data_IF_090796723530
#
_entry.id   IF_090796723530
#
_cell.length_a   1.000
_cell.length_b   1.000
_cell.length_c   1.000
_cell.angle_alpha   90.00
_cell.angle_beta   90.00
_cell.angle_gamma   90.00
#
_symmetry.space_group_name_H-M   'P 1'
#
loop_
_entity.id
_entity.type
_entity.pdbx_description
1 polymer ?
#
# COMPACT_ATOMS: atom_id res chain seq x y z
N UNK A 1 -19.48 -9.03 11.46
CA UNK A 1 -17.81 -8.49 12.18
C UNK A 1 -18.51 -7.31 12.57
N UNK A 2 -17.54 -7.06 13.86
CA UNK A 2 -17.35 -6.00 14.40
C UNK A 2 -16.32 -5.04 14.37
N UNK A 3 -16.50 -3.65 14.49
CA UNK A 3 -15.32 -3.01 14.10
C UNK A 3 -13.53 -3.32 15.19
N UNK A 4 -14.16 -3.88 16.26
CA UNK A 4 -13.25 -4.19 17.04
C UNK A 4 -12.46 -5.39 16.47
N UNK A 5 -13.19 -6.08 16.05
CA UNK A 5 -12.24 -7.52 15.06
C UNK A 5 -11.20 -7.17 14.18
N UNK A 6 -11.62 -5.76 13.46
CA UNK A 6 -10.88 -5.20 12.22
C UNK A 6 -9.79 -4.54 12.98
N UNK A 7 -9.78 -3.65 14.45
CA UNK A 7 -9.37 -3.43 15.36
C UNK A 7 -7.79 -3.80 15.84
N UNK A 8 -8.69 -5.41 16.25
CA UNK A 8 -7.64 -6.53 17.05
C UNK A 8 -6.48 -6.93 15.62
N UNK A 9 -7.16 -7.38 14.34
CA UNK A 9 -6.35 -7.83 13.24
C UNK A 9 -5.06 -6.69 13.01
N UNK A 10 -5.64 -5.28 12.84
CA UNK A 10 -4.40 -4.24 12.91
C UNK A 10 -3.57 -4.17 13.98
N UNK A 11 -4.18 -4.51 15.35
CA UNK A 11 -2.98 -4.60 16.33
C UNK A 11 -2.55 -6.26 16.63
N UNK A 12 -2.93 -6.88 15.84
CA UNK A 12 -1.86 -8.08 15.58
C UNK A 12 -0.41 -8.15 15.27
N UNK A 13 0.62 -8.59 16.06
CA UNK A 13 2.01 -8.62 15.75
C UNK A 13 2.46 -9.39 15.11
N UNK A 14 2.02 -10.82 15.14
CA UNK A 14 2.64 -11.94 14.59
C UNK A 14 2.22 -11.71 13.05
N UNK A 15 3.50 -11.87 11.96
CA UNK A 15 3.00 -11.98 10.80
C UNK A 15 1.71 -12.89 10.19
N UNK A 16 1.92 -14.13 10.55
CA UNK A 16 1.29 -15.00 10.07
C UNK A 16 -0.43 -15.02 10.72
N UNK A 17 -0.56 -14.76 11.65
CA UNK A 17 -2.04 -14.69 12.95
C UNK A 17 -2.24 -13.24 11.90
N UNK A 18 -1.73 -12.16 11.35
CA UNK A 18 -2.04 -10.98 11.14
C UNK A 18 -2.69 -11.43 9.36
N UNK A 19 -1.88 -11.94 8.87
CA UNK A 19 -2.08 -12.35 7.37
C UNK A 19 -3.74 -13.73 7.44
N UNK A 20 -3.82 -14.53 8.62
CA UNK A 20 -4.98 -14.74 8.61
C UNK A 20 -5.87 -13.84 9.44
N UNK A 21 -5.83 -13.32 9.81
CA UNK A 21 -7.18 -12.67 10.55
C UNK A 21 -7.59 -11.58 9.06
N UNK A 22 -6.49 -11.02 8.65
CA UNK A 22 -7.02 -10.65 7.29
C UNK A 22 -7.77 -10.99 6.55
N UNK A 23 -7.46 -12.19 5.67
CA UNK A 23 -8.55 -13.46 5.27
C UNK A 23 -9.91 -13.52 5.54
N UNK A 24 -9.48 -14.09 7.16
CA UNK A 24 -11.21 -14.12 7.63
C UNK A 24 -11.95 -13.23 8.14
N UNK A 25 -11.52 -11.58 7.93
CA UNK A 25 -12.42 -10.36 7.81
C UNK A 25 -12.71 -10.14 6.25
N UNK A 26 -12.20 -10.17 5.23
CA UNK A 26 -12.38 -10.68 4.27
C UNK A 26 -13.39 -11.52 3.54
N UNK A 27 -13.51 -12.48 4.46
CA UNK A 27 -14.89 -13.61 4.07
C UNK A 27 -15.52 -13.40 5.18
N UNK A 28 -16.05 -12.55 5.69
CA UNK A 28 -16.90 -12.24 6.75
C UNK A 28 -17.93 -10.98 5.87
N UNK A 29 -19.01 -10.90 6.80
CA UNK A 29 -20.08 -9.71 6.06
C UNK A 29 -19.23 -8.40 6.34
N UNK A 30 -18.95 -7.45 5.50
CA UNK A 30 -18.55 -6.10 6.45
C UNK A 30 -19.95 -4.88 6.38
N UNK A 31 -20.92 -5.26 6.13
CA UNK A 31 -22.08 -4.89 6.15
C UNK A 31 -22.50 -4.24 7.98
N UNK A 32 -22.05 -4.86 8.42
CA UNK A 32 -21.96 -4.10 10.01
C UNK A 32 -21.27 -3.05 10.48
N UNK A 33 -19.96 -2.92 9.83
CA UNK A 33 -19.26 -1.88 9.74
C UNK A 33 -19.50 -0.29 9.17
N UNK A 34 -20.82 0.08 7.88
CA UNK A 34 -21.33 0.99 7.78
C UNK A 34 -22.07 1.21 8.45
N UNK A 35 -22.50 0.65 9.40
CA UNK A 35 -23.74 0.99 10.34
C UNK A 35 -22.72 1.48 11.79
N UNK A 36 -21.39 0.99 11.64
CA UNK A 36 -20.83 1.45 12.71
C UNK A 36 -20.72 3.12 13.14
N UNK A 37 -21.43 3.66 14.73
CA UNK A 37 -21.30 4.81 14.79
C UNK A 37 -20.29 5.09 16.07
N UNK A 38 -19.43 4.26 16.74
CA UNK A 38 -18.56 4.53 17.22
C UNK A 38 -17.46 5.46 17.17
N UNK A 39 -16.65 6.19 17.85
CA UNK A 39 -15.43 6.71 17.54
C UNK A 39 -14.29 5.69 17.57
N UNK A 40 -13.43 6.14 15.93
CA UNK A 40 -12.65 4.72 16.64
C UNK A 40 -11.16 5.39 17.49
N UNK A 41 -10.69 4.49 18.22
CA UNK A 41 -9.55 4.71 19.03
C UNK A 41 -8.84 5.02 18.07
N UNK A 42 -7.68 5.94 18.38
CA UNK A 42 -6.58 6.00 17.46
C UNK A 42 -5.45 5.31 17.28
N UNK A 43 -4.64 5.00 16.45
CA UNK A 43 -3.62 3.77 16.02
C UNK A 43 -2.72 4.72 15.46
N UNK A 44 -1.62 5.25 16.33
CA UNK A 44 -0.55 6.00 16.17
C UNK A 44 0.96 4.97 15.50
N UNK A 45 0.36 3.42 16.25
CA UNK A 45 1.57 2.78 15.15
C UNK A 45 0.42 1.55 15.01
N UNK A 46 0.85 0.47 13.97
CA UNK A 46 -0.35 -0.81 14.06
C UNK A 46 0.62 -2.12 14.80
N UNK A 47 0.10 -3.24 15.25
CA UNK A 47 0.34 -4.44 15.33
C UNK A 47 1.70 -4.68 14.15
N UNK A 48 3.11 -4.67 14.76
CA UNK A 48 3.84 -5.27 14.02
C UNK A 48 4.91 -6.26 14.58
N UNK A 49 5.46 -6.94 14.03
CA UNK A 49 6.71 -7.49 14.83
C UNK A 49 7.74 -7.04 15.38
N UNK A 50 8.82 -7.41 15.94
CA UNK A 50 9.90 -6.60 16.61
C UNK A 50 10.97 -6.25 15.57
N UNK A 51 10.79 -7.11 14.67
CA UNK A 51 11.67 -6.95 13.06
C UNK A 51 11.05 -6.53 12.43
N UNK A 52 11.60 -5.74 11.03
CA UNK A 52 12.66 -5.26 11.09
C UNK A 52 12.80 -3.79 11.71
N UNK A 53 13.91 -3.73 12.21
CA UNK A 53 14.52 -2.38 12.72
C UNK A 53 13.85 -1.13 11.68
N UNK A 54 13.45 -0.24 12.26
CA UNK A 54 12.55 1.16 11.52
C UNK A 54 13.53 2.02 11.36
N UNK A 55 14.38 2.24 10.34
CA UNK A 55 15.32 3.49 10.13
C UNK A 55 14.85 4.77 9.15
N UNK A 56 15.66 5.61 9.52
CA UNK A 56 15.24 6.71 8.10
C UNK A 56 15.38 6.32 6.61
N UNK A 57 15.35 7.16 5.83
CA UNK A 57 15.13 6.13 3.96
C UNK A 57 16.36 6.41 4.26
N UNK A 58 16.71 7.14 4.28
CA UNK A 58 18.76 7.77 3.94
C UNK A 58 19.80 6.65 4.70
N UNK A 59 19.45 5.91 5.80
CA UNK A 59 19.96 4.38 6.23
C UNK A 59 19.67 3.39 5.93
N UNK A 60 18.90 3.42 5.02
CA UNK A 60 19.17 1.71 4.26
C UNK A 60 19.93 1.39 3.72
N UNK A 61 20.09 0.36 3.88
CA UNK A 61 21.42 -0.64 2.42
C UNK A 61 21.09 -0.66 1.33
N UNK A 62 21.70 0.22 0.60
CA UNK A 62 21.57 0.01 -0.82
C UNK A 62 21.35 -1.44 -1.55
N UNK A 63 20.05 -1.38 -2.09
CA UNK A 63 19.43 -2.96 -2.74
C UNK A 63 20.37 -3.41 -3.59
N UNK A 64 20.90 -3.70 -4.03
CA UNK A 64 21.99 -4.47 -5.18
C UNK A 64 21.28 -5.92 -5.94
N UNK A 65 20.72 -5.53 -7.20
CA UNK A 65 20.29 -7.36 -7.61
C UNK A 65 21.47 -7.84 -7.87
N UNK A 66 22.79 -7.12 -7.80
CA UNK A 66 24.21 -8.33 -8.80
C UNK A 66 24.37 -9.39 -7.44
N UNK A 67 23.51 -9.39 -6.43
CA UNK A 67 24.34 -10.30 -5.32
C UNK A 67 23.08 -11.32 -4.70
N UNK A 68 23.42 -12.60 -4.55
CA UNK A 68 21.90 -13.52 -3.48
C UNK A 68 21.37 -12.05 -2.41
N UNK A 69 22.25 -11.87 -1.68
CA UNK A 69 22.49 -11.06 -0.45
C UNK A 69 21.35 -9.54 -0.49
N UNK A 70 21.67 -8.71 -1.62
CA UNK A 70 21.18 -7.79 -2.38
C UNK A 70 19.91 -7.75 -2.95
N UNK A 71 19.54 -9.40 -3.19
CA UNK A 71 17.86 -9.79 -3.97
C UNK A 71 17.42 -9.74 -2.85
N UNK A 72 17.79 -10.93 -1.81
CA UNK A 72 16.91 -10.94 -0.47
C UNK A 72 16.55 -9.75 0.29
N UNK A 73 18.09 -8.22 0.06
CA UNK A 73 17.41 -7.21 0.87
C UNK A 73 16.24 -6.86 0.05
N UNK A 74 16.24 -6.72 -0.98
CA UNK A 74 14.69 -6.44 -2.15
C UNK A 74 13.48 -7.14 -1.79
N UNK A 75 13.70 -8.57 -1.95
CA UNK A 75 12.35 -9.21 -1.63
C UNK A 75 11.91 -8.89 -0.29
N UNK A 76 12.43 -8.90 0.79
CA UNK A 76 12.38 -8.39 2.13
C UNK A 76 11.72 -7.07 2.07
N UNK A 77 12.62 -5.96 1.55
CA UNK A 77 12.12 -4.38 1.55
C UNK A 77 10.56 -4.85 0.89
N UNK A 78 10.18 -5.24 -0.49
CA UNK A 78 9.00 -5.67 -0.78
C UNK A 78 8.39 -5.98 0.03
N UNK A 79 8.16 -7.25 1.01
CA UNK A 79 7.34 -8.25 1.40
C UNK A 79 7.45 -6.87 3.09
N UNK A 80 8.11 -5.91 2.89
CA UNK A 80 7.91 -5.19 4.04
C UNK A 80 6.49 -4.13 3.94
N UNK A 81 6.97 -3.63 2.33
CA UNK A 81 5.81 -3.04 2.10
C UNK A 81 4.52 -3.36 2.20
N UNK A 82 3.92 -4.91 1.29
CA UNK A 82 3.11 -5.39 1.20
C UNK A 82 2.18 -6.06 3.07
N UNK A 83 3.40 -5.91 4.00
CA UNK A 83 3.12 -5.95 5.44
C UNK A 83 2.33 -4.36 6.14
N UNK A 84 3.15 -3.62 5.43
CA UNK A 84 2.32 -2.29 5.92
C UNK A 84 1.01 -2.03 4.92
N UNK A 85 1.09 -2.71 3.70
CA UNK A 85 -0.29 -2.63 3.08
C UNK A 85 -1.34 -3.08 3.72
N UNK A 86 -1.35 -4.30 4.14
CA UNK A 86 -2.35 -5.15 5.08
C UNK A 86 -2.52 -4.11 5.96
N UNK A 87 -1.78 -3.41 6.50
CA UNK A 87 -2.08 -2.27 7.89
C UNK A 87 -2.89 -1.13 7.21
N UNK A 88 -2.26 -0.72 6.17
CA UNK A 88 -3.50 0.10 5.62
C UNK A 88 -4.60 0.05 5.03
N UNK A 89 -4.65 -0.94 4.74
CA UNK A 89 -6.69 -1.62 4.72
C UNK A 89 -7.06 -1.98 5.79
N UNK A 90 -6.77 -2.47 6.40
CA UNK A 90 -6.77 -2.42 7.64
C UNK A 90 -7.40 -1.38 8.82
N UNK A 91 -6.56 -0.27 8.18
CA UNK A 91 -6.99 0.85 9.29
C UNK A 91 -8.00 1.73 8.67
N UNK A 92 -7.85 1.74 7.08
CA UNK A 92 -9.05 1.96 6.45
C UNK A 92 -10.19 1.82 6.59
N UNK A 93 -10.28 0.31 7.11
CA UNK A 93 -11.84 -0.47 7.39
C UNK A 93 -12.00 0.10 8.58
N UNK A 94 -11.27 -0.05 9.64
CA UNK A 94 -10.95 0.57 10.58
C UNK A 94 -11.62 1.88 11.29
N UNK A 95 -10.98 2.75 10.53
CA UNK A 95 -11.05 4.11 11.22
C UNK A 95 -11.86 4.93 10.08
N UNK A 96 -12.41 4.88 9.29
CA UNK A 96 -13.09 5.95 8.27
C UNK A 96 -14.75 5.23 8.74
N UNK A 97 -15.37 6.17 9.30
CA UNK A 97 -16.89 5.70 9.53
C UNK A 97 -18.01 6.65 8.35
N UNK A 98 -19.02 5.87 8.62
CA UNK A 98 -20.05 6.65 7.71
C UNK A 98 -19.55 6.36 6.05
N UNK A 99 -18.46 5.51 5.83
CA UNK A 99 -18.71 5.31 4.13
C UNK A 99 -19.61 3.94 3.98
N UNK A 100 -20.09 3.93 2.58
CA UNK A 100 -20.63 2.79 2.36
C UNK A 100 -20.01 1.45 2.65
N UNK A 101 -21.17 0.13 2.38
CA UNK A 101 -20.87 -1.19 2.34
C UNK A 101 -19.23 -1.44 2.17
N UNK A 102 -19.40 -0.99 0.31
CA UNK A 102 -18.37 -1.54 -0.37
C UNK A 102 -17.14 -1.15 -0.06
N UNK A 103 -16.87 0.34 0.50
CA UNK A 103 -15.67 1.07 0.86
C UNK A 103 -14.95 -0.52 2.01
N UNK A 104 -15.65 -0.89 2.75
CA UNK A 104 -15.20 -1.95 3.61
C UNK A 104 -14.72 -3.14 2.90
N UNK A 105 -15.55 -3.51 2.11
CA UNK A 105 -15.29 -4.69 1.44
C UNK A 105 -14.16 -4.73 0.32
N UNK A 106 -14.09 -3.21 -0.18
CA UNK A 106 -12.53 -2.71 -0.74
C UNK A 106 -11.50 -3.05 -0.12
N UNK A 107 -11.61 -2.47 1.13
CA UNK A 107 -10.34 -2.57 2.18
C UNK A 107 -10.15 -3.55 2.54
N UNK A 108 -11.26 -4.20 2.77
CA UNK A 108 -10.66 -5.85 3.78
C UNK A 108 -10.36 -6.89 2.61
N UNK A 109 -10.48 -6.69 1.47
CA UNK A 109 -10.16 -7.57 0.38
C UNK A 109 -8.39 -6.82 0.33
N UNK A 110 -8.22 -5.75 -0.16
CA UNK A 110 -6.88 -5.35 -0.42
C UNK A 110 -5.91 -6.17 0.66
N UNK A 111 -6.44 -5.55 2.26
CA UNK A 111 -5.59 -6.47 3.17
C UNK A 111 -5.44 -7.68 2.90
N UNK A 112 -6.47 -8.87 2.64
CA UNK A 112 -6.32 -10.33 2.17
C UNK A 112 -5.71 -10.04 1.16
N UNK A 113 -5.75 -9.10 -0.10
CA UNK A 113 -4.40 -9.22 -1.04
C UNK A 113 -2.86 -9.37 -0.44
N UNK A 114 -2.80 -8.55 -0.15
CA UNK A 114 -1.38 -7.86 0.13
C UNK A 114 -0.83 -8.89 1.76
N UNK A 115 -2.04 -9.42 2.63
CA UNK A 115 -1.49 -10.24 2.93
C UNK A 115 -0.73 -12.05 2.51
N UNK A 116 -1.54 -12.06 0.85
CA UNK A 116 -1.15 -13.20 0.45
C UNK A 116 0.46 -12.31 -0.49
N UNK A 117 0.55 -11.44 -1.07
CA UNK A 117 1.70 -10.81 -1.53
C UNK A 117 2.84 -10.91 -0.45
N UNK A 118 2.63 -10.49 1.12
CA UNK A 118 3.45 -10.61 1.95
C UNK A 118 3.68 -12.46 2.20
N UNK A 119 3.00 -13.47 2.25
CA UNK A 119 3.48 -14.43 2.32
C UNK A 119 4.51 -15.63 0.95
N UNK A 120 3.79 -14.72 0.02
CA UNK A 120 4.83 -15.32 -1.38
C UNK A 120 5.96 -14.97 -1.26
N UNK A 121 6.00 -13.82 -0.92
CA UNK A 121 7.58 -12.99 -0.49
C UNK A 121 8.52 -13.58 0.88
N UNK A 122 7.76 -13.35 1.51
CA UNK A 122 8.00 -14.23 3.05
C UNK A 122 8.97 -15.60 2.66
N UNK A 123 7.98 -16.55 1.99
CA UNK A 123 8.81 -17.81 1.71
C UNK A 123 9.79 -17.79 0.44
N UNK A 124 9.76 -16.75 -0.38
CA UNK A 124 10.57 -16.43 -1.86
C UNK A 124 12.22 -16.22 -0.49
N UNK A 125 11.72 -15.18 0.34
CA UNK A 125 12.83 -14.49 1.36
C UNK A 125 13.54 -15.97 2.04
N UNK A 126 12.96 -16.72 2.45
CA UNK A 126 13.09 -17.92 2.64
C UNK A 126 14.25 -19.00 1.74
N UNK A 127 14.12 -19.15 0.74
CA UNK A 127 14.50 -19.72 0.02
C UNK A 127 15.80 -18.94 -0.36
N UNK A 128 16.27 -17.43 -0.26
CA UNK A 128 17.43 -17.48 -0.19
C UNK A 128 17.92 -17.05 1.20
N UNK A 129 17.52 -17.62 2.44
CA UNK A 129 18.20 -17.84 3.28
C UNK A 129 18.02 -16.95 4.52
N UNK A 130 16.86 -16.09 4.55
CA UNK A 130 16.57 -15.28 5.01
C UNK A 130 15.32 -15.01 5.45
N UNK A 131 14.84 -14.55 7.00
CA UNK A 131 13.56 -14.27 7.27
C UNK A 131 13.12 -13.00 7.27
N UNK A 132 11.81 -12.56 6.95
CA UNK A 132 11.31 -11.59 7.36
C UNK A 132 11.53 -10.43 8.94
N UNK A 133 12.21 -9.29 8.47
CA UNK A 133 13.24 -8.69 9.69
C UNK A 133 14.48 -9.15 9.72
N UNK A 134 15.23 -9.73 8.99
CA UNK A 134 16.46 -10.11 8.86
C UNK A 134 17.47 -8.58 8.30
N UNK A 135 16.52 -7.69 7.39
CA UNK A 135 17.03 -6.24 7.25
C UNK A 135 16.54 -5.29 7.60
N UNK A 136 16.86 -4.08 7.66
CA UNK A 136 16.20 -2.95 8.27
C UNK A 136 15.31 -2.27 7.34
N UNK A 137 14.27 -1.83 7.63
CA UNK A 137 13.12 -1.24 6.71
C UNK A 137 12.46 0.62 7.31
N UNK A 138 12.14 0.90 6.82
CA UNK A 138 11.78 2.31 6.69
C UNK A 138 10.14 2.38 6.89
N UNK A 139 9.49 3.55 7.82
CA UNK A 139 8.25 3.62 7.90
C UNK A 139 7.26 4.65 7.18
N UNK A 140 7.14 4.89 6.13
CA UNK A 140 7.39 6.35 5.75
C UNK A 140 5.81 5.93 5.19
N UNK A 141 5.10 4.66 4.85
CA UNK A 141 3.53 4.70 4.26
C UNK A 141 3.26 5.04 5.60
N UNK A 142 3.25 4.12 6.70
CA UNK A 142 2.17 4.26 7.67
C UNK A 142 2.92 5.66 8.40
N UNK A 143 3.81 6.61 8.61
CA UNK A 143 4.15 8.08 8.48
C UNK A 143 2.82 8.51 8.19
N UNK A 144 2.28 8.29 6.19
CA UNK A 144 1.72 9.91 5.87
C UNK A 144 0.48 8.99 5.80
N UNK A 145 -0.06 7.43 6.60
CA UNK A 145 -1.19 7.13 7.10
C UNK A 145 -1.38 7.98 8.53
N UNK A 146 -0.79 8.34 9.13
CA UNK A 146 -0.67 9.26 10.73
C UNK A 146 -1.02 10.55 10.11
N UNK A 147 -0.35 11.23 9.12
CA UNK A 147 -0.44 12.66 9.06
C UNK A 147 -1.95 12.59 7.77
N UNK A 148 -2.04 11.55 7.50
CA UNK A 148 -3.57 11.75 6.63
C UNK A 148 -4.71 11.24 7.37
N UNK A 149 -4.40 10.60 8.53
CA UNK A 149 -5.75 9.86 9.20
C UNK A 149 -7.28 10.80 9.80
N UNK A 150 -6.45 12.04 9.55
CA UNK A 150 -8.19 13.03 9.84
C UNK A 150 -8.78 13.35 8.71
N UNK A 151 -8.83 12.85 7.41
CA UNK A 151 -9.73 12.47 6.51
C UNK A 151 -9.62 11.69 5.35
N UNK A 152 -10.74 11.07 5.17
CA UNK A 152 -10.79 9.81 4.49
C UNK A 152 -10.06 10.38 3.23
N UNK A 153 -10.65 11.37 2.34
CA UNK A 153 -10.50 12.07 1.17
C UNK A 153 -9.10 11.87 0.53
N UNK A 154 -8.25 12.71 1.77
CA UNK A 154 -6.83 12.68 1.51
C UNK A 154 -6.06 11.75 1.78
N UNK A 155 -6.72 10.93 2.79
CA UNK A 155 -6.11 9.40 2.94
C UNK A 155 -5.73 8.58 1.36
N UNK A 156 -7.38 8.62 0.44
CA UNK A 156 -7.04 7.91 -0.59
C UNK A 156 -6.20 8.70 -1.43
N UNK A 157 -6.36 10.16 -1.75
CA UNK A 157 -5.73 10.55 -2.19
C UNK A 157 -4.07 10.26 -2.40
N UNK A 158 -3.59 10.50 -0.94
CA UNK A 158 -1.78 10.34 -1.23
C UNK A 158 -1.21 8.87 -0.42
N UNK A 159 -2.09 8.14 0.27
CA UNK A 159 -2.05 6.95 0.50
C UNK A 159 -1.45 5.71 -0.79
N UNK A 160 -3.14 5.23 -1.27
CA UNK A 160 -2.82 4.26 -2.55
C UNK A 160 -2.75 4.93 -3.57
N UNK A 161 -2.87 5.97 -3.78
CA UNK A 161 -2.60 6.66 -5.21
C UNK A 161 -1.46 7.27 -5.71
N UNK A 162 -0.70 7.75 -4.54
CA UNK A 162 0.45 7.53 -5.06
C UNK A 162 1.95 7.37 -4.36
N UNK A 163 1.99 6.58 -2.96
CA UNK A 163 2.62 5.89 -2.18
C UNK A 163 2.48 4.32 -2.77
N UNK A 164 1.82 3.63 -2.73
CA UNK A 164 1.29 2.28 -3.12
C UNK A 164 1.26 2.88 -4.46
N UNK A 165 1.05 3.63 -5.67
CA UNK A 165 0.77 3.13 -6.70
C UNK A 165 2.31 3.77 -7.32
N UNK A 166 3.68 3.64 -6.58
CA UNK A 166 4.77 3.54 -6.79
C UNK A 166 5.18 2.24 -7.10
N UNK A 167 4.72 1.16 -6.94
CA UNK A 167 4.81 -0.16 -7.21
C UNK A 167 4.51 -0.02 -8.82
N UNK A 168 3.47 0.55 -9.24
CA UNK A 168 3.03 0.43 -10.93
C UNK A 168 4.22 0.98 -11.61
N UNK A 169 5.05 1.95 -10.98
CA UNK A 169 6.06 2.92 -11.92
C UNK A 169 7.63 1.52 -11.89
N UNK A 170 8.12 1.59 -10.47
CA UNK A 170 9.38 0.84 -10.90
C UNK A 170 9.52 -0.56 -10.71
N UNK A 171 8.10 -1.76 -10.24
CA UNK A 171 7.77 -2.79 -10.31
C UNK A 171 8.56 -3.42 -11.64
N UNK A 172 8.13 -2.81 -12.95
CA UNK A 172 8.14 -3.20 -14.40
C UNK A 172 9.77 -3.30 -14.28
N UNK A 173 10.57 -2.50 -13.99
CA UNK A 173 11.88 -2.38 -13.83
C UNK A 173 12.57 -2.73 -13.26
N UNK A 174 12.01 -3.83 -12.06
CA UNK A 174 12.75 -4.62 -11.22
C UNK A 174 12.66 -5.98 -11.57
N UNK A 175 11.67 -6.08 -12.41
CA UNK A 175 11.39 -7.36 -12.69
C UNK A 175 12.45 -7.84 -14.30
N UNK A 176 12.68 -6.67 -15.20
CA UNK A 176 13.72 -6.35 -16.01
C UNK A 176 14.83 -7.07 -15.65
N UNK A 177 15.59 -6.92 -14.91
CA UNK A 177 16.21 -6.60 -13.92
C UNK A 177 16.45 -8.29 -13.04
N UNK A 178 15.58 -8.53 -12.07
CA UNK A 178 15.77 -10.01 -11.60
C UNK A 178 15.26 -11.09 -13.18
N UNK A 179 15.17 -10.78 -13.80
CA UNK A 179 15.11 -11.74 -15.60
C UNK A 179 16.19 -11.72 -16.48
N UNK A 180 16.89 -10.67 -16.40
CA UNK A 180 18.50 -10.68 -17.37
C UNK A 180 19.27 -11.17 -15.77
N UNK A 181 18.77 -11.59 -14.37
CA UNK A 181 19.69 -12.20 -13.35
C UNK A 181 19.20 -13.54 -13.47
N UNK A 182 18.41 -14.41 -14.46
CA UNK A 182 18.00 -15.46 -14.00
C UNK A 182 16.76 -15.75 -13.13
N UNK A 183 16.44 -15.00 -12.03
CA UNK A 183 15.65 -15.46 -10.79
C UNK A 183 14.49 -15.01 -11.58
N UNK A 184 13.90 -16.19 -12.27
CA UNK A 184 12.67 -16.64 -12.89
C UNK A 184 11.42 -16.51 -11.62
N UNK A 185 11.60 -17.46 -10.55
CA UNK A 185 10.66 -17.39 -9.59
C UNK A 185 10.44 -16.01 -8.74
N UNK A 186 11.29 -15.01 -8.53
CA UNK A 186 11.20 -14.24 -8.39
C UNK A 186 10.21 -13.07 -9.05
N UNK A 187 10.54 -13.28 -10.52
CA UNK A 187 9.85 -12.30 -11.57
C UNK A 187 8.51 -13.04 -11.79
N UNK A 188 8.16 -13.90 -11.33
CA UNK A 188 7.27 -13.95 -11.28
C UNK A 188 6.28 -14.18 -9.77
N UNK A 189 6.18 -13.73 -8.94
CA UNK A 189 5.61 -13.25 -7.68
C UNK A 189 5.38 -11.98 -7.93
N UNK A 190 6.77 -10.88 -8.45
CA UNK A 190 6.73 -9.65 -9.00
C UNK A 190 5.66 -9.71 -10.11
N UNK A 191 5.04 -10.22 -10.90
CA UNK A 191 4.44 -10.24 -11.87
C UNK A 191 3.08 -10.20 -11.45
N UNK A 192 2.78 -10.99 -10.31
CA UNK A 192 1.29 -11.17 -9.48
C UNK A 192 0.48 -10.52 -9.21
N UNK A 193 2.11 -9.90 -8.16
CA UNK A 193 1.45 -8.55 -7.11
C UNK A 193 1.41 -7.30 -8.22
N UNK A 194 2.05 -7.44 -9.41
CA UNK A 194 2.29 -5.70 -10.53
C UNK A 194 0.73 -6.11 -11.05
N UNK A 195 0.11 -7.07 -11.35
CA UNK A 195 -1.07 -7.60 -11.96
C UNK A 195 -2.37 -7.20 -10.84
N UNK A 196 -1.85 -7.40 -9.32
CA UNK A 196 -3.22 -7.18 -8.80
C UNK A 196 -3.20 -5.50 -7.78
N UNK A 197 -1.68 -4.48 -8.27
CA UNK A 197 -1.87 -3.67 -7.14
C UNK A 197 -2.57 -2.59 -8.67
N UNK A 198 -2.74 -2.86 -9.68
CA UNK A 198 -3.20 -1.95 -10.59
C UNK A 198 -5.04 -1.88 -9.82
N UNK A 199 -5.60 -2.78 -9.56
CA UNK A 199 -6.92 -2.83 -9.00
C UNK A 199 -7.06 -1.79 -7.33
N UNK A 200 -5.72 -2.02 -6.65
CA UNK A 200 -5.45 -1.63 -5.53
C UNK A 200 -5.94 -0.03 -5.44
N UNK A 201 -4.85 0.27 -6.77
CA UNK A 201 -4.78 1.87 -6.84
C UNK A 201 -6.09 2.30 -7.69
N UNK A 202 -6.56 1.67 -8.53
CA UNK A 202 -8.15 2.08 -8.83
C UNK A 202 -8.89 2.04 -7.29
N UNK A 203 -9.28 1.36 -6.41
CA UNK A 203 -9.99 1.74 -4.92
C UNK A 203 -9.60 2.77 -4.43
N UNK A 204 -8.63 3.03 -4.33
CA UNK A 204 -8.15 4.57 -3.90
C UNK A 204 -8.47 5.71 -5.08
N UNK A 205 -7.77 5.79 -6.36
CA UNK A 205 -8.96 6.59 -6.99
C UNK A 205 -10.21 6.53 -6.96
N UNK A 206 -11.36 5.85 -6.78
CA UNK A 206 -12.61 5.17 -6.58
C UNK A 206 -13.01 6.16 -5.42
N UNK A 207 -12.37 6.06 -4.13
CA UNK A 207 -12.87 6.73 -2.88
C UNK A 207 -12.49 8.22 -2.97
N UNK A 208 -11.19 8.14 -3.19
CA UNK A 208 -10.96 9.49 -3.79
C UNK A 208 -12.07 10.35 -3.80
N UNK A 209 -12.60 10.14 -5.38
CA UNK A 209 -13.28 10.81 -6.14
C UNK A 209 -14.71 10.49 -5.10
N UNK A 210 -14.91 9.98 -5.17
CA UNK A 210 -16.92 9.30 -4.15
C UNK A 210 -16.44 10.55 -2.72
N UNK A 211 -15.56 10.63 -1.92
CA UNK A 211 -15.10 11.94 -1.37
C UNK A 211 -15.31 13.87 -1.25
N UNK A 212 -14.72 13.23 -2.70
CA UNK A 212 -14.35 15.07 -3.21
C UNK A 212 -15.70 15.53 -3.91
N UNK A 213 -16.35 14.78 -4.47
CA UNK A 213 -17.46 15.33 -5.51
C UNK A 213 -18.73 15.67 -4.21
N UNK A 214 -19.23 14.96 -3.12
CA UNK A 214 -20.18 15.70 -2.75
C UNK A 214 -19.70 16.59 -2.33
N UNK A 215 -18.17 17.05 -1.81
CA UNK A 215 -17.37 18.42 -1.49
C UNK A 215 -17.61 19.38 -2.19
N UNK A 216 -18.16 19.05 -3.42
CA UNK A 216 -18.04 20.11 -4.34
C UNK A 216 -16.70 20.55 -5.06
N UNK A 217 -15.74 19.39 -4.53
CA UNK A 217 -13.92 20.10 -4.83
C UNK A 217 -13.96 19.11 -6.27
N UNK A 218 -13.47 19.86 -7.18
CA UNK A 218 -12.85 19.18 -8.33
C UNK A 218 -11.62 18.08 -7.46
N UNK A 219 -11.84 17.35 -8.82
CA UNK A 219 -11.09 16.08 -7.52
C UNK A 219 -9.59 15.93 -8.34
N UNK A 220 -9.04 16.29 -9.66
CA UNK A 220 -7.67 16.65 -10.54
C UNK A 220 -6.95 18.05 -9.81
N UNK A 221 -7.83 19.20 -9.77
CA UNK A 221 -7.54 19.73 -8.80
C UNK A 221 -6.98 19.79 -7.25
N UNK A 222 -8.00 19.04 -6.66
CA UNK A 222 -7.98 18.68 -5.25
C UNK A 222 -6.58 18.14 -5.48
N UNK A 223 -6.33 16.50 -5.94
CA UNK A 223 -5.48 16.18 -5.94
C UNK A 223 -3.76 17.01 -6.51
N UNK A 224 -3.49 17.52 -7.20
CA UNK A 224 -2.12 18.23 -6.97
C UNK A 224 -2.15 18.83 -6.07
N UNK A 225 -3.09 19.54 -5.55
CA UNK A 225 -2.88 20.33 -4.51
C UNK A 225 -2.46 20.02 -2.99
N UNK A 226 -2.69 18.27 -3.11
CA UNK A 226 -2.79 18.02 -1.85
C UNK A 226 -1.55 17.26 -2.20
N UNK A 227 -0.63 16.62 -3.59
CA UNK A 227 0.38 16.71 -3.53
C UNK A 227 1.55 17.57 -3.29
N UNK A 228 1.34 19.32 -3.65
CA UNK A 228 1.98 20.11 -3.62
C UNK A 228 2.17 20.47 -1.91
N UNK A 229 0.77 20.22 -0.86
CA UNK A 229 0.90 20.58 -0.03
C UNK A 229 1.65 19.42 1.13
N UNK A 230 1.25 18.16 0.96
CA UNK A 230 1.66 17.24 1.82
C UNK A 230 3.02 16.30 1.07
N UNK A 231 4.06 16.77 0.10
CA UNK A 231 4.49 16.00 -0.69
C UNK A 231 5.86 16.82 -1.46
N UNK A 232 5.66 18.13 -1.33
CA UNK A 232 6.47 19.27 -2.17
C UNK A 232 6.13 18.64 -3.43
N UNK A 233 5.29 18.45 -4.06
CA UNK A 233 4.85 17.94 -5.33
C UNK A 233 4.33 16.51 -5.78
N UNK A 234 4.87 15.20 -4.87
CA UNK A 234 5.04 14.16 -4.80
C UNK A 234 6.00 13.52 -5.49
N UNK A 235 6.46 12.29 -5.64
CA UNK A 235 7.73 11.71 -5.74
C UNK A 235 8.00 11.52 -6.62
N UNK A 236 9.53 11.77 -7.61
CA UNK A 236 9.92 11.77 -9.37
C UNK A 236 9.57 10.72 -9.46
N UNK A 237 9.02 10.64 -10.92
CA UNK A 237 8.97 10.00 -12.50
C UNK A 237 10.17 8.96 -12.30
N UNK A 238 10.80 8.37 -13.32
CA UNK A 238 9.16 7.87 -14.07
C UNK A 238 8.26 7.09 -13.64
N UNK A 239 7.11 7.75 -14.61
CA UNK A 239 5.51 6.80 -14.10
C UNK A 239 5.32 5.94 -15.58
N UNK A 240 4.34 4.74 -14.53
CA UNK A 240 3.69 3.59 -15.55
C UNK A 240 2.78 4.86 -16.12
N UNK A 241 2.52 5.46 -17.13
CA UNK A 241 1.23 6.06 -17.61
C UNK A 241 -0.01 5.00 -18.28
N UNK A 242 0.33 3.72 -18.60
CA UNK A 242 -0.58 2.83 -19.10
C UNK A 242 -1.23 2.33 -17.94
N UNK A 243 -0.44 2.12 -16.81
CA UNK A 243 -0.89 1.30 -15.64
C UNK A 243 -1.85 2.47 -14.51
N UNK A 244 -1.00 3.79 -14.10
CA UNK A 244 -2.00 4.63 -13.90
C UNK A 244 -3.21 5.11 -14.33
N UNK A 245 -3.13 5.23 -15.90
CA UNK A 245 -4.59 5.25 -16.44
C UNK A 245 -5.49 3.85 -16.30
N UNK A 246 -5.00 2.58 -16.56
CA UNK A 246 -6.24 1.71 -15.62
C UNK A 246 -6.41 1.72 -14.72
N UNK A 247 -5.58 2.00 -13.89
CA UNK A 247 -5.95 2.67 -11.82
C UNK A 247 -7.10 4.16 -11.93
N UNK A 248 -7.54 4.80 -13.41
CA UNK A 248 -8.46 5.47 -13.47
C UNK A 248 -8.04 7.19 -12.70
N UNK A 249 -7.01 7.09 -13.07
CA UNK A 249 -6.07 8.48 -13.19
C UNK A 249 -6.68 9.14 -14.31
N UNK A 250 -7.25 10.67 -14.24
CA UNK A 250 -7.53 11.46 -15.22
C UNK A 250 -6.71 11.60 -16.01
N UNK A 251 -6.77 12.28 -17.58
CA UNK A 251 -6.16 12.37 -18.69
C UNK A 251 -5.25 13.80 -17.94
N UNK A 252 -5.97 14.61 -17.29
CA UNK A 252 -5.14 16.40 -16.61
C UNK A 252 -4.37 15.69 -15.83
N UNK A 253 -4.68 14.60 -14.79
CA UNK A 253 -3.55 14.36 -13.53
C UNK A 253 -2.28 13.85 -14.37
N UNK A 254 -2.48 12.92 -15.48
CA UNK A 254 -1.51 12.37 -16.11
C UNK A 254 -0.48 13.32 -16.67
N UNK A 255 -1.31 14.05 -17.26
CA UNK A 255 -0.50 15.78 -18.15
C UNK A 255 0.24 16.34 -17.52
N UNK A 256 -0.52 16.61 -15.85
CA UNK A 256 0.19 17.12 -14.78
C UNK A 256 1.55 16.24 -14.56
N UNK A 257 1.29 15.40 -14.06
CA UNK A 257 2.19 14.39 -14.29
C UNK A 257 3.81 14.21 -14.77
N UNK A 258 3.33 13.85 -16.36
CA UNK A 258 4.20 13.88 -17.57
C UNK A 258 5.01 15.54 -17.35
N UNK A 259 4.49 16.29 -17.08
CA UNK A 259 4.66 18.06 -17.17
C UNK A 259 6.15 17.71 -16.03
N UNK A 260 6.09 17.10 -14.77
CA UNK A 260 7.16 17.34 -13.54
C UNK A 260 7.96 16.32 -13.87
N UNK A 261 7.90 15.19 -14.43
CA UNK A 261 8.82 14.51 -14.78
C UNK A 261 9.72 15.26 -15.93
N UNK A 262 9.61 15.79 -16.54
CA UNK A 262 10.26 17.03 -17.63
C UNK A 262 11.39 17.57 -17.06
N UNK A 263 10.88 18.24 -15.72
CA UNK A 263 11.58 19.59 -14.60
C UNK A 263 12.31 18.82 -13.78
#
# INVERSE_FOLDING_TARGET
MHPDDVHAALMTRDPAAKCAAARALHAADSAPLAAAGDTPVDVPVPGRPERPALVHPAKLSKRGLGSPEGRAALIHAIAHIEFNAINLGLDAAYRFRGMPVAFYADWLRVAADEARHFELLDARLADHGFAYGDFDAHNGLWEMAVKTAHDVMIRMALVPRVLEARGLDVTPGMIDKLSQAGDDETVAIFEIILEEEVPHVEIGTRWFRHCAEPRGLDPDTTFTRLLDEYMNGGPPGPYNFPARREARFSEPELDWLAERERR
#
